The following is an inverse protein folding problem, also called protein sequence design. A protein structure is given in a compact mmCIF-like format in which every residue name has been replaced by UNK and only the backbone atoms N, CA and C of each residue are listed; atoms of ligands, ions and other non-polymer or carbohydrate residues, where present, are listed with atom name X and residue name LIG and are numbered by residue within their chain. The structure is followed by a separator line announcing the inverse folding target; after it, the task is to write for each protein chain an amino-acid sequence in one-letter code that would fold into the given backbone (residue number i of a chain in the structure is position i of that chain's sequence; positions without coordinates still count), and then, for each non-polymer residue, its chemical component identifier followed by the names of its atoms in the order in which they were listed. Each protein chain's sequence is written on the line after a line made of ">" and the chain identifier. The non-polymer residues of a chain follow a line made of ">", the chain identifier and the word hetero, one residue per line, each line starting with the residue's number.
data_IF_573630615785
#
_entry.id   IF_573630615785
#
_cell.length_a   1.000
_cell.length_b   1.000
_cell.length_c   1.000
_cell.angle_alpha   90.00
_cell.angle_beta   90.00
_cell.angle_gamma   90.00
#
_symmetry.space_group_name_H-M   'P 1'
#
loop_
_entity.id
_entity.type
_entity.pdbx_description
1 polymer ?
#
# COMPACT_ATOMS: atom_id res chain seq x y z
N UNK A 1 -27.61 -48.21 -10.00
CA UNK A 1 -28.23 -47.18 -10.47
C UNK A 1 -26.77 -46.24 -10.63
N UNK A 2 -27.17 -45.13 -11.96
CA UNK A 2 -25.64 -44.49 -12.46
C UNK A 2 -26.53 -43.32 -11.13
N UNK A 3 -25.60 -42.50 -10.61
CA UNK A 3 -26.09 -41.34 -9.76
C UNK A 3 -26.09 -40.26 -10.63
N UNK A 4 -27.48 -39.08 -10.80
CA UNK A 4 -27.03 -38.05 -12.41
C UNK A 4 -26.29 -36.91 -11.53
N UNK A 5 -25.26 -37.07 -12.75
CA UNK A 5 -24.28 -36.02 -12.06
C UNK A 5 -25.26 -34.30 -12.65
N UNK A 6 -24.84 -33.61 -11.43
CA UNK A 6 -25.80 -32.75 -11.67
C UNK A 6 -24.65 -31.84 -12.27
N UNK A 7 -25.13 -30.94 -13.74
CA UNK A 7 -24.38 -30.13 -14.61
C UNK A 7 -24.35 -28.68 -13.79
N UNK A 8 -24.67 -28.34 -12.80
CA UNK A 8 -25.00 -26.91 -11.96
C UNK A 8 -23.85 -27.34 -10.86
N UNK A 9 -23.41 -28.31 -10.47
CA UNK A 9 -22.29 -27.88 -9.54
C UNK A 9 -20.55 -27.94 -10.05
N UNK A 10 -20.84 -28.47 -11.33
CA UNK A 10 -19.49 -28.02 -11.98
C UNK A 10 -19.37 -27.11 -12.29
N UNK A 11 -19.94 -26.20 -12.88
CA UNK A 11 -19.65 -24.27 -13.38
C UNK A 11 -19.82 -23.67 -11.90
N UNK A 12 -20.36 -24.09 -10.95
CA UNK A 12 -20.13 -23.32 -9.87
C UNK A 12 -19.06 -23.48 -9.10
N UNK A 13 -18.54 -24.19 -9.25
CA UNK A 13 -16.91 -24.83 -8.75
C UNK A 13 -16.15 -24.11 -9.47
N UNK A 14 -15.95 -24.13 -10.67
CA UNK A 14 -14.81 -23.48 -11.67
C UNK A 14 -15.17 -21.99 -11.23
N UNK A 15 -16.38 -21.39 -11.18
CA UNK A 15 -16.54 -19.68 -10.67
C UNK A 15 -16.03 -19.40 -9.29
N UNK A 16 -15.91 -20.17 -8.54
CA UNK A 16 -15.61 -19.89 -7.12
C UNK A 16 -14.13 -19.89 -7.46
N UNK A 17 -13.19 -21.10 -7.89
CA UNK A 17 -11.55 -21.15 -8.20
C UNK A 17 -11.57 -20.00 -9.28
N UNK A 18 -12.04 -19.41 -10.01
CA UNK A 18 -11.91 -18.72 -10.80
C UNK A 18 -11.74 -17.33 -9.95
N UNK A 19 -12.87 -16.87 -9.04
CA UNK A 19 -12.74 -15.67 -8.18
C UNK A 19 -11.78 -15.45 -7.00
N UNK A 20 -11.57 -16.92 -6.77
CA UNK A 20 -10.09 -16.69 -5.52
C UNK A 20 -8.74 -16.57 -6.09
N UNK A 21 -8.38 -16.91 -7.55
CA UNK A 21 -7.79 -16.53 -8.08
C UNK A 21 -6.94 -15.29 -8.41
N UNK A 22 -8.44 -14.26 -8.89
CA UNK A 22 -8.89 -13.04 -9.02
C UNK A 22 -8.05 -12.77 -7.69
N UNK A 23 -8.52 -13.11 -6.35
CA UNK A 23 -8.65 -12.21 -4.97
C UNK A 23 -7.42 -12.22 -4.78
N UNK A 24 -6.56 -13.66 -4.81
CA UNK A 24 -5.01 -13.61 -4.87
C UNK A 24 -4.41 -12.87 -5.33
N UNK A 25 -4.18 -12.58 -6.56
CA UNK A 25 -4.02 -11.51 -7.65
C UNK A 25 -4.07 -9.84 -7.37
N UNK A 26 -5.37 -9.76 -6.66
CA UNK A 26 -5.34 -8.14 -6.06
C UNK A 26 -4.99 -7.96 -4.66
N UNK A 27 -4.80 -9.15 -3.73
CA UNK A 27 -4.05 -9.23 -2.36
C UNK A 27 -2.66 -9.33 -2.63
N UNK A 28 -2.31 -9.95 -3.55
CA UNK A 28 -1.01 -9.65 -3.94
C UNK A 28 -0.05 -7.97 -4.74
N UNK A 29 -0.98 -7.60 -5.73
CA UNK A 29 -0.95 -6.36 -6.08
C UNK A 29 -1.02 -4.85 -4.92
N UNK A 30 -1.78 -5.30 -4.07
CA UNK A 30 -2.46 -4.28 -3.25
C UNK A 30 -1.06 -4.40 -1.68
N UNK A 31 -0.19 -5.46 -1.76
CA UNK A 31 0.61 -5.60 -1.18
C UNK A 31 1.93 -4.63 -1.90
N UNK A 32 2.17 -5.15 -2.99
CA UNK A 32 3.17 -4.40 -4.24
C UNK A 32 2.90 -2.72 -4.25
N UNK A 33 2.06 -2.48 -4.02
CA UNK A 33 1.24 -1.25 -3.94
C UNK A 33 0.96 -0.71 -2.60
N UNK A 34 1.24 -1.06 -1.51
CA UNK A 34 1.30 -0.48 -0.64
C UNK A 34 2.77 -0.40 0.19
N UNK A 35 3.93 -1.64 -0.76
CA UNK A 35 4.97 -1.55 -0.09
C UNK A 35 5.86 0.03 -0.88
N UNK A 36 5.07 0.01 -2.60
CA UNK A 36 5.54 1.15 -3.34
C UNK A 36 5.15 2.62 -2.87
N UNK A 37 3.81 2.54 -1.88
CA UNK A 37 3.37 3.84 -1.20
C UNK A 37 4.14 4.19 0.14
N UNK A 38 4.49 2.82 0.40
CA UNK A 38 5.61 3.40 2.10
C UNK A 38 7.04 4.24 1.06
N UNK A 39 7.32 3.58 0.56
CA UNK A 39 8.86 4.30 -0.11
C UNK A 39 8.65 5.51 -0.77
N UNK A 40 7.29 5.69 -1.21
CA UNK A 40 7.21 7.29 -1.87
C UNK A 40 6.90 8.34 -1.06
N UNK A 41 6.26 7.81 0.14
CA UNK A 41 5.93 8.44 1.41
C UNK A 41 7.45 8.69 2.24
N UNK A 42 7.96 7.84 2.40
CA UNK A 42 9.17 8.14 3.00
C UNK A 42 10.68 9.19 1.61
N UNK A 43 10.60 8.83 0.94
CA UNK A 43 11.15 9.88 -0.30
C UNK A 43 10.51 11.35 -0.05
N UNK A 44 8.96 11.17 -0.25
CA UNK A 44 8.42 12.59 -0.52
C UNK A 44 8.97 13.85 0.63
N UNK A 45 9.56 13.63 1.89
CA UNK A 45 9.65 14.77 2.89
C UNK A 45 10.97 15.34 2.20
N UNK A 46 11.71 14.50 1.83
CA UNK A 46 13.33 14.97 1.58
C UNK A 46 13.08 15.65 -0.36
N UNK A 47 11.87 15.33 -0.83
CA UNK A 47 11.96 15.96 -2.50
C UNK A 47 11.32 17.07 -1.76
N UNK A 48 10.00 17.41 -1.01
CA UNK A 48 9.36 18.92 -0.62
C UNK A 48 10.23 19.68 -0.53
N UNK A 49 11.68 19.39 0.68
CA UNK A 49 12.86 20.46 0.89
C UNK A 49 13.40 21.23 -0.28
N UNK A 50 13.78 20.08 -0.89
CA UNK A 50 14.95 20.49 -2.38
C UNK A 50 14.02 21.11 -3.19
N UNK A 51 12.37 21.28 -3.61
CA UNK A 51 11.55 21.98 -4.01
C UNK A 51 11.69 23.10 -3.32
N UNK A 52 11.17 23.67 -1.87
CA UNK A 52 11.37 24.39 -1.47
C UNK A 52 12.71 25.14 -1.60
N UNK A 53 13.73 24.85 -0.89
CA UNK A 53 14.91 25.53 -1.58
C UNK A 53 15.04 25.78 -2.76
N UNK A 54 14.73 25.27 -3.75
CA UNK A 54 14.35 25.72 -5.34
C UNK A 54 13.73 27.17 -5.70
N UNK A 55 12.96 27.25 -5.21
CA UNK A 55 12.06 28.26 -5.51
C UNK A 55 12.04 29.33 -4.10
N UNK A 56 12.62 29.03 -2.96
CA UNK A 56 12.37 30.39 -1.74
C UNK A 56 12.95 32.01 -2.43
N UNK A 57 14.18 31.09 -3.04
CA UNK A 57 14.88 33.00 -3.47
C UNK A 57 13.47 33.72 -4.57
N UNK A 58 12.44 33.03 -5.17
CA UNK A 58 11.80 33.35 -6.18
C UNK A 58 10.57 33.46 -5.67
N UNK A 59 10.22 33.31 -4.19
CA UNK A 59 8.85 33.34 -3.78
C UNK A 59 8.51 34.89 -3.13
N UNK A 60 7.28 35.29 -3.66
CA UNK A 60 6.63 36.41 -3.10
C UNK A 60 6.72 35.89 -1.45
N UNK A 61 6.66 37.48 -0.44
CA UNK A 61 6.19 37.11 0.92
C UNK A 61 5.20 36.17 1.55
N UNK A 62 4.31 37.01 0.92
CA UNK A 62 2.63 36.30 1.10
C UNK A 62 2.70 34.87 1.21
N UNK A 63 3.55 34.57 0.15
CA UNK A 63 3.46 32.96 0.03
C UNK A 63 4.29 31.69 0.96
N UNK A 64 5.49 32.75 0.94
CA UNK A 64 6.74 32.19 2.05
C UNK A 64 6.10 31.96 3.73
N UNK A 65 5.03 33.19 3.94
CA UNK A 65 4.83 32.97 5.25
C UNK A 65 3.93 31.43 5.41
N UNK A 66 3.02 31.02 4.27
CA UNK A 66 2.25 29.84 4.19
C UNK A 66 3.38 28.67 4.30
N UNK A 67 4.19 28.61 3.49
CA UNK A 67 4.84 27.49 2.91
C UNK A 67 5.62 27.39 4.32
N UNK A 68 6.27 28.25 5.21
CA UNK A 68 7.08 28.19 6.19
C UNK A 68 6.59 27.21 7.31
N UNK A 69 4.79 27.68 7.32
CA UNK A 69 3.86 26.92 8.02
C UNK A 69 3.77 25.61 7.83
N UNK A 70 3.20 25.39 6.39
CA UNK A 70 2.47 24.03 5.96
C UNK A 70 3.76 22.96 5.79
N UNK A 71 5.08 23.29 5.20
CA UNK A 71 5.77 22.90 4.40
C UNK A 71 6.35 21.52 5.91
N UNK A 72 6.70 21.91 6.53
CA UNK A 72 6.87 20.87 8.73
C UNK A 72 5.66 20.57 8.64
N UNK A 73 4.47 20.73 8.62
CA UNK A 73 3.12 20.29 8.97
C UNK A 73 3.11 18.92 7.97
N UNK A 74 3.12 19.38 6.70
CA UNK A 74 3.00 18.01 5.65
C UNK A 74 3.70 17.29 5.64
N UNK A 75 5.60 17.55 6.27
CA UNK A 75 6.16 16.75 6.42
C UNK A 75 6.31 16.00 7.03
N UNK A 76 5.65 16.10 8.63
CA UNK A 76 5.44 15.51 9.83
C UNK A 76 4.16 14.40 9.56
N UNK A 77 3.22 14.90 8.62
CA UNK A 77 2.02 13.72 8.18
C UNK A 77 2.77 12.90 7.32
N UNK A 78 3.40 13.81 6.47
CA UNK A 78 4.38 12.06 5.53
C UNK A 78 5.03 11.19 6.72
N UNK A 79 5.52 11.82 7.37
CA UNK A 79 6.15 10.65 8.92
C UNK A 79 5.17 9.93 8.92
N UNK A 80 4.00 10.45 9.88
CA UNK A 80 2.54 9.45 10.63
C UNK A 80 2.57 8.75 9.54
N UNK A 81 2.32 9.20 8.41
CA UNK A 81 0.87 7.99 7.46
C UNK A 81 2.44 6.72 7.21
N UNK A 82 3.71 7.22 6.47
CA UNK A 82 4.42 6.35 6.54
C UNK A 82 4.45 5.23 7.48
N UNK A 83 4.63 5.63 8.59
CA UNK A 83 5.06 4.71 10.03
C UNK A 83 3.68 3.91 10.33
N UNK A 84 2.34 4.76 9.61
CA UNK A 84 1.22 3.70 10.28
C UNK A 84 1.13 2.87 9.23
N UNK A 85 1.89 2.97 7.96
CA UNK A 85 1.66 2.28 6.90
C UNK A 85 2.71 1.32 7.12
N UNK A 86 3.83 1.24 7.46
CA UNK A 86 4.98 0.48 7.85
C UNK A 86 4.25 -0.67 8.58
N UNK A 87 3.45 0.00 9.98
CA UNK A 87 3.26 -1.06 10.61
C UNK A 87 1.94 -1.62 9.99
N UNK A 88 1.20 -1.35 9.35
CA UNK A 88 0.15 -2.26 8.39
C UNK A 88 0.77 -3.42 7.70
N UNK A 89 1.97 -3.01 7.13
CA UNK A 89 2.70 -4.03 6.34
C UNK A 89 3.70 -4.75 7.14
N UNK A 90 4.23 -4.42 7.93
CA UNK A 90 4.72 -5.71 8.93
C UNK A 90 3.62 -6.49 9.62
N UNK A 91 2.60 -6.09 10.05
CA UNK A 91 1.76 -6.83 10.73
C UNK A 91 0.99 -7.56 9.77
N UNK A 92 0.80 -7.69 8.56
CA UNK A 92 0.40 -8.45 7.12
C UNK A 92 1.79 -9.52 6.91
N UNK A 93 3.01 -9.04 6.61
CA UNK A 93 4.05 -9.53 6.52
C UNK A 93 4.25 -10.87 7.69
N UNK A 94 4.34 -10.05 8.78
CA UNK A 94 4.17 -11.25 9.98
C UNK A 94 3.15 -12.61 9.83
N UNK A 95 1.99 -12.46 9.64
CA UNK A 95 0.73 -13.37 9.41
C UNK A 95 1.20 -14.26 8.06
N UNK A 96 1.84 -13.64 7.09
CA UNK A 96 1.81 -14.21 5.77
C UNK A 96 3.37 -15.13 6.03
N UNK A 97 4.49 -14.72 7.05
CA UNK A 97 5.41 -15.12 7.60
C UNK A 97 5.39 -16.56 8.02
N UNK A 98 4.45 -16.58 9.29
CA UNK A 98 3.90 -17.47 10.01
C UNK A 98 3.02 -18.42 9.05
N UNK A 99 2.22 -18.43 8.71
CA UNK A 99 1.86 -18.95 7.35
C UNK A 99 3.12 -20.23 6.84
N UNK A 100 3.97 -19.25 6.09
CA UNK A 100 4.85 -20.13 5.34
C UNK A 100 6.08 -20.90 6.35
N UNK A 101 6.36 -20.36 7.18
CA UNK A 101 7.09 -21.31 8.35
C UNK A 101 6.03 -22.71 8.51
N UNK A 102 4.59 -22.79 8.51
CA UNK A 102 4.23 -23.82 8.87
C UNK A 102 3.99 -24.62 7.93
N UNK A 103 4.06 -24.38 6.79
CA UNK A 103 3.74 -25.02 5.53
C UNK A 103 5.04 -25.91 5.21
N UNK A 104 5.71 -25.50 5.78
CA UNK A 104 7.42 -26.11 5.63
C UNK A 104 7.64 -26.94 6.73
N UNK A 105 7.31 -27.02 7.99
CA UNK A 105 7.41 -27.87 9.10
C UNK A 105 5.75 -28.50 9.03
#
# INVERSE_FOLDING_TARGET
>A
MPKPVDPGTDESTLDRVSFERLRERTDELELLISGLALLALLGLPGWLWECFELYYARMPLQIMAAVVVLLPILNAVCFVIATLLLLHLAVRAHWVGLIGLKAVF
#
